data_IF_222832113396
#
_entry.id   IF_222832113396
#
_cell.length_a   1.000
_cell.length_b   1.000
_cell.length_c   1.000
_cell.angle_alpha   90.00
_cell.angle_beta   90.00
_cell.angle_gamma   90.00
#
_symmetry.space_group_name_H-M   'P 1'
#
loop_
_entity.id
_entity.type
_entity.pdbx_description
1 polymer ?
#
# COMPACT_ATOMS: atom_id res chain seq x y z
N UNK A 1 -3.34 -32.95 27.00
CA UNK A 1 -4.21 -31.58 26.24
C UNK A 1 -3.22 -31.92 25.22
N UNK A 2 -3.44 -31.45 23.61
CA UNK A 2 -2.61 -30.87 22.46
C UNK A 2 -2.52 -30.02 22.91
N UNK A 3 -0.91 -29.59 22.74
CA UNK A 3 -0.28 -27.94 22.52
C UNK A 3 -0.32 -27.61 21.20
N UNK A 4 -1.05 -26.42 20.47
CA UNK A 4 -0.77 -25.90 19.57
C UNK A 4 0.73 -25.56 19.56
N UNK A 5 0.91 -25.99 18.27
CA UNK A 5 2.61 -25.22 17.81
C UNK A 5 2.83 -23.69 17.03
N UNK A 6 1.72 -23.12 16.81
CA UNK A 6 1.31 -22.28 16.66
C UNK A 6 0.04 -21.61 16.94
N UNK A 7 0.11 -20.20 17.31
CA UNK A 7 -0.89 -19.49 17.61
C UNK A 7 -1.25 -17.78 17.19
N UNK A 8 -2.38 -17.54 16.81
CA UNK A 8 -2.65 -16.63 16.67
C UNK A 8 -1.78 -15.44 17.24
N UNK A 9 -0.71 -14.72 16.61
CA UNK A 9 0.21 -13.53 16.40
C UNK A 9 -0.91 -12.48 17.79
N UNK A 10 -0.23 -11.71 18.36
CA UNK A 10 -1.07 -11.12 19.60
C UNK A 10 0.16 -9.98 20.15
N UNK A 11 1.27 -10.13 19.61
CA UNK A 11 2.22 -9.16 20.11
C UNK A 11 3.29 -9.46 18.92
N UNK A 12 4.13 -7.70 18.74
CA UNK A 12 5.65 -7.97 17.53
C UNK A 12 6.19 -8.92 17.45
N UNK A 13 6.83 -9.30 18.97
CA UNK A 13 7.63 -10.36 19.37
C UNK A 13 7.58 -11.45 18.75
N UNK A 14 6.15 -12.20 18.79
CA UNK A 14 5.55 -13.63 18.18
C UNK A 14 5.61 -13.16 16.86
N UNK A 15 5.34 -11.89 16.04
CA UNK A 15 5.28 -11.77 14.78
C UNK A 15 6.76 -12.12 14.39
N UNK A 16 7.81 -11.26 14.58
CA UNK A 16 9.52 -11.51 14.08
C UNK A 16 9.70 -12.66 14.59
N UNK A 17 9.25 -13.62 15.21
CA UNK A 17 9.74 -14.73 15.60
C UNK A 17 9.07 -16.21 14.60
N UNK A 18 8.61 -15.55 14.30
CA UNK A 18 7.24 -16.72 13.01
C UNK A 18 7.76 -16.02 11.98
N UNK A 19 8.06 -14.76 11.26
CA UNK A 19 8.82 -14.43 10.26
C UNK A 19 9.98 -15.12 9.90
N UNK A 20 10.99 -15.13 11.07
CA UNK A 20 12.78 -15.79 11.14
C UNK A 20 11.87 -17.06 10.71
N UNK A 21 11.02 -17.98 11.32
CA UNK A 21 10.58 -19.32 11.45
C UNK A 21 10.68 -19.71 10.43
N UNK A 22 9.29 -19.07 9.41
CA UNK A 22 9.12 -19.25 8.05
C UNK A 22 10.21 -18.85 7.22
N UNK A 23 11.28 -17.86 7.86
CA UNK A 23 12.42 -17.63 6.67
C UNK A 23 13.05 -18.94 6.56
N UNK A 24 13.74 -19.70 7.69
CA UNK A 24 14.70 -20.38 7.86
C UNK A 24 13.57 -21.53 7.13
N UNK A 25 11.82 -22.03 7.47
CA UNK A 25 11.64 -23.31 6.67
C UNK A 25 11.46 -23.00 4.98
N UNK A 26 11.26 -21.64 4.31
CA UNK A 26 11.30 -21.75 3.04
C UNK A 26 12.95 -21.85 2.92
N UNK A 27 13.91 -21.57 3.29
CA UNK A 27 15.08 -21.85 2.87
C UNK A 27 15.42 -23.58 3.25
N UNK A 28 15.08 -24.17 3.83
CA UNK A 28 15.51 -25.85 3.89
C UNK A 28 14.31 -26.41 2.78
N UNK A 29 13.66 -25.95 2.36
CA UNK A 29 13.34 -26.76 1.41
C UNK A 29 12.68 -28.09 1.35
N UNK A 30 11.64 -28.30 2.31
CA UNK A 30 11.04 -29.96 2.34
C UNK A 30 9.87 -29.82 2.23
N UNK A 31 9.16 -30.90 1.33
CA UNK A 31 7.82 -31.44 1.41
C UNK A 31 6.95 -31.37 2.45
N UNK A 32 7.52 -32.11 3.49
CA UNK A 32 6.99 -32.13 4.64
C UNK A 32 6.99 -30.35 5.65
N UNK A 33 7.11 -29.82 5.23
CA UNK A 33 6.96 -28.57 5.56
C UNK A 33 5.91 -27.53 5.38
N UNK A 34 5.48 -27.92 4.15
CA UNK A 34 4.84 -26.81 3.37
C UNK A 34 2.94 -26.62 4.18
N UNK A 35 2.66 -27.42 4.78
CA UNK A 35 1.40 -26.81 5.43
C UNK A 35 1.42 -25.91 6.76
N UNK A 36 3.15 -26.06 7.35
CA UNK A 36 3.53 -25.25 8.13
C UNK A 36 4.24 -24.10 7.66
N UNK A 37 4.40 -23.97 6.12
CA UNK A 37 4.69 -22.70 6.09
C UNK A 37 3.53 -21.83 5.33
N UNK A 38 2.61 -22.81 4.79
CA UNK A 38 1.49 -22.00 4.54
C UNK A 38 0.55 -21.47 5.68
N UNK A 39 0.60 -22.20 6.69
CA UNK A 39 -0.02 -21.77 8.04
C UNK A 39 0.43 -20.33 8.80
N UNK A 40 2.23 -20.88 9.01
CA UNK A 40 2.80 -19.49 9.17
C UNK A 40 2.40 -18.21 8.51
N UNK A 41 2.35 -18.47 6.75
CA UNK A 41 2.02 -17.48 6.63
C UNK A 41 1.28 -16.54 6.01
N UNK A 42 -0.09 -17.44 6.52
CA UNK A 42 -0.88 -17.05 6.57
C UNK A 42 -1.41 -16.14 7.97
N UNK A 43 -0.90 -16.75 9.34
CA UNK A 43 -0.42 -15.72 10.50
C UNK A 43 -0.02 -14.70 10.72
N UNK A 44 0.78 -14.64 10.12
CA UNK A 44 2.23 -13.04 9.56
C UNK A 44 0.94 -12.36 8.88
N UNK A 45 0.03 -12.80 7.28
CA UNK A 45 -0.36 -11.74 6.46
C UNK A 45 -1.85 -11.44 7.50
N UNK A 46 -2.42 -12.00 8.73
CA UNK A 46 -3.40 -11.47 8.82
C UNK A 46 -2.59 -10.70 9.95
N UNK A 47 -1.66 -10.80 10.73
CA UNK A 47 -1.11 -9.62 11.82
C UNK A 47 -1.15 -8.71 11.02
N UNK A 48 -0.04 -8.85 9.80
CA UNK A 48 -0.19 -7.53 9.10
C UNK A 48 -1.17 -6.46 8.36
N UNK A 49 -2.46 -7.41 8.44
CA UNK A 49 -3.17 -6.58 7.66
C UNK A 49 -3.95 -5.92 9.09
N UNK A 50 -3.67 -6.16 9.99
CA UNK A 50 -4.23 -5.46 11.29
C UNK A 50 -4.03 -4.81 12.27
N UNK A 51 -2.24 -4.94 11.31
CA UNK A 51 -1.06 -4.05 11.97
C UNK A 51 -0.59 -3.23 11.42
N UNK A 52 -1.11 -2.96 10.17
CA UNK A 52 -0.75 -2.24 8.89
C UNK A 52 -0.05 -1.04 9.62
N UNK A 53 0.88 -0.18 9.65
CA UNK A 53 1.11 1.11 10.20
C UNK A 53 1.06 1.65 8.73
N UNK A 54 0.25 0.91 7.58
CA UNK A 54 0.66 1.92 6.13
C UNK A 54 0.13 2.94 6.52
N UNK A 55 -0.45 3.60 7.19
CA UNK A 55 -1.95 4.92 7.17
C UNK A 55 -1.04 6.12 7.16
N UNK A 56 0.51 6.32 7.23
CA UNK A 56 1.45 6.89 7.69
C UNK A 56 2.05 7.19 6.17
N UNK A 57 2.04 6.46 5.34
CA UNK A 57 2.77 6.50 3.72
C UNK A 57 1.87 7.42 2.78
N UNK A 58 2.75 8.14 2.20
CA UNK A 58 1.90 9.60 1.26
C UNK A 58 1.93 8.37 -0.29
N UNK A 59 0.69 8.22 -0.67
CA UNK A 59 0.52 7.57 -2.03
C UNK A 59 1.12 8.33 -3.70
N UNK A 60 1.63 9.44 -3.24
CA UNK A 60 3.17 9.76 -4.04
C UNK A 60 3.97 9.32 -4.00
N UNK A 61 4.58 9.44 -2.52
CA UNK A 61 5.69 8.93 -2.22
C UNK A 61 5.66 7.24 -2.75
N UNK A 62 4.41 6.84 -2.31
CA UNK A 62 4.45 5.54 -2.69
C UNK A 62 4.84 4.87 -4.24
N UNK A 63 3.86 5.70 -4.77
CA UNK A 63 4.13 5.67 -6.56
C UNK A 63 5.29 5.80 -6.82
N UNK A 64 6.24 6.83 -6.13
CA UNK A 64 7.82 7.16 -6.91
C UNK A 64 8.89 6.10 -6.59
N UNK A 65 8.60 5.49 -5.07
CA UNK A 65 9.31 4.50 -4.63
C UNK A 65 8.90 3.34 -5.74
N UNK A 66 7.95 2.86 -5.98
CA UNK A 66 7.26 1.84 -6.84
C UNK A 66 8.38 1.22 -8.19
N UNK A 67 8.01 3.31 -8.80
CA UNK A 67 8.44 3.88 -9.79
C UNK A 67 10.10 3.32 -10.07
N UNK A 68 10.91 3.58 -9.25
CA UNK A 68 12.18 3.79 -9.03
C UNK A 68 12.84 1.81 -9.02
N UNK A 69 12.05 1.09 -8.16
CA UNK A 69 12.70 -0.44 -8.27
C UNK A 69 12.08 -0.69 -9.25
N UNK A 70 11.02 -0.44 -10.16
CA UNK A 70 10.70 -1.08 -10.95
C UNK A 70 11.58 -0.05 -12.74
N UNK A 71 12.25 0.72 -12.31
CA UNK A 71 13.36 1.55 -13.39
C UNK A 71 11.92 2.44 -14.32
N UNK A 72 11.29 2.67 -13.72
CA UNK A 72 10.19 3.48 -14.83
C UNK A 72 10.53 4.85 -14.82
N UNK A 73 10.00 5.75 -15.41
CA UNK A 73 10.07 7.11 -16.29
C UNK A 73 8.58 7.40 -16.29
N UNK A 74 8.36 8.71 -15.85
CA UNK A 74 6.86 9.19 -15.95
C UNK A 74 5.96 9.13 -17.02
N UNK A 75 7.21 9.00 -18.74
CA UNK A 75 6.65 8.86 -19.83
C UNK A 75 6.00 7.15 -19.60
N UNK A 76 6.42 6.49 -19.56
CA UNK A 76 5.93 5.04 -19.04
C UNK A 76 4.80 4.94 -18.16
N UNK A 77 4.69 5.64 -17.29
CA UNK A 77 3.52 5.39 -16.17
C UNK A 77 2.45 6.23 -17.33
N UNK A 78 2.46 7.23 -18.00
CA UNK A 78 1.70 7.75 -18.54
C UNK A 78 0.93 6.75 -19.69
N UNK A 79 1.65 6.28 -20.69
CA UNK A 79 1.40 5.14 -20.96
C UNK A 79 0.96 3.58 -20.57
N UNK A 80 1.48 3.55 -19.12
CA UNK A 80 0.71 2.38 -18.67
C UNK A 80 -0.71 3.44 -18.02
N UNK A 81 -1.52 3.82 -17.91
CA UNK A 81 -2.36 4.86 -17.03
C UNK A 81 -3.14 5.10 -18.24
N UNK A 82 -2.66 5.20 -19.90
CA UNK A 82 -3.19 5.21 -20.65
C UNK A 82 -3.42 7.33 -20.41
N UNK A 83 -2.70 7.95 -20.21
CA UNK A 83 -3.29 9.45 -19.89
C UNK A 83 -2.10 10.29 -20.15
N UNK A 84 -2.19 11.58 -20.70
CA UNK A 84 -0.94 12.27 -20.99
C UNK A 84 0.03 12.55 -19.97
N UNK A 85 0.89 12.59 -20.43
CA UNK A 85 2.22 12.85 -19.98
C UNK A 85 2.33 14.15 -18.93
N UNK A 86 1.42 15.23 -19.09
CA UNK A 86 0.95 16.66 -18.43
C UNK A 86 0.39 15.78 -17.09
N UNK A 87 -0.67 15.24 -17.10
CA UNK A 87 -1.38 14.91 -15.90
C UNK A 87 -0.73 14.03 -15.16
N UNK A 88 0.04 12.74 -15.72
CA UNK A 88 1.45 12.67 -14.80
C UNK A 88 2.31 13.20 -14.18
N UNK A 89 2.62 14.37 -14.35
CA UNK A 89 3.79 15.10 -13.82
C UNK A 89 3.23 16.06 -13.02
N UNK A 90 1.73 16.27 -12.98
CA UNK A 90 1.13 17.09 -11.99
C UNK A 90 0.72 15.94 -10.96
N UNK A 91 0.14 15.35 -10.84
CA UNK A 91 0.34 13.81 -9.83
C UNK A 91 0.98 13.90 -9.46
N UNK A 92 2.11 13.37 -10.03
CA UNK A 92 3.88 12.99 -9.43
C UNK A 92 4.05 14.54 -8.30
N UNK A 93 3.66 15.60 -9.05
CA UNK A 93 3.77 17.25 -8.19
C UNK A 93 3.10 17.66 -7.19
N UNK A 94 2.58 16.53 -6.96
CA UNK A 94 1.17 16.96 -6.13
C UNK A 94 0.09 17.94 -6.49
N UNK A 95 0.03 18.68 -7.76
CA UNK A 95 -0.89 19.41 -8.11
C UNK A 95 -2.12 18.75 -8.37
N UNK A 96 -2.39 17.60 -8.57
CA UNK A 96 -3.39 16.93 -9.03
C UNK A 96 -3.64 15.33 -8.12
N UNK A 97 -4.87 15.01 -7.69
CA UNK A 97 -5.13 13.78 -7.10
C UNK A 97 -5.09 12.95 -7.91
N UNK A 98 -5.03 11.39 -7.32
CA UNK A 98 -5.29 10.31 -8.21
C UNK A 98 -6.84 9.87 -7.94
N UNK A 99 -7.32 9.73 -9.06
CA UNK A 99 -8.68 9.24 -9.64
C UNK A 99 -8.92 7.84 -9.00
N UNK A 100 -10.59 7.30 -9.14
CA UNK A 100 -10.71 5.59 -8.73
C UNK A 100 -9.76 5.17 -9.95
N UNK A 101 -9.86 5.33 -11.26
CA UNK A 101 -9.37 4.68 -12.21
C UNK A 101 -8.11 4.26 -11.93
N UNK A 102 -7.45 5.55 -12.18
CA UNK A 102 -5.92 5.68 -11.79
C UNK A 102 -5.51 5.05 -10.61
N UNK A 103 -5.89 4.62 -9.43
CA UNK A 103 -5.96 4.00 -8.29
C UNK A 103 -6.07 2.55 -9.01
N UNK A 104 -7.04 2.12 -9.43
CA UNK A 104 -7.23 0.86 -10.10
C UNK A 104 -6.02 0.40 -10.81
N UNK A 105 -6.06 0.91 -11.68
CA UNK A 105 -4.58 0.77 -12.87
C UNK A 105 -3.57 0.64 -11.87
N UNK A 106 -2.99 1.67 -11.43
CA UNK A 106 -1.91 1.23 -10.10
C UNK A 106 -1.71 0.24 -9.51
N UNK A 107 -2.80 -0.51 -8.87
CA UNK A 107 -2.86 -1.09 -7.63
C UNK A 107 -2.70 -2.61 -8.71
N UNK A 108 -3.24 -2.71 -9.81
CA UNK A 108 -3.39 -4.26 -10.38
C UNK A 108 -1.78 -3.64 -11.06
N UNK A 109 -1.58 -3.15 -11.57
CA UNK A 109 0.37 -3.01 -11.99
C UNK A 109 1.05 -3.69 -10.95
N UNK A 110 1.39 -2.40 -10.07
CA UNK A 110 2.42 -2.91 -8.44
C UNK A 110 1.85 -3.90 -7.85
N UNK A 111 0.53 -4.68 -7.98
CA UNK A 111 0.25 -5.68 -6.58
C UNK A 111 0.13 -5.16 -5.72
N UNK A 112 -0.03 -3.93 -5.34
CA UNK A 112 -0.78 -3.50 -4.17
C UNK A 112 -2.17 -3.55 -3.83
N UNK A 113 -2.16 -2.82 -2.66
CA UNK A 113 -3.52 -2.78 -2.57
C UNK A 113 -4.41 -1.46 -3.03
N UNK A 114 -5.94 -1.82 -3.79
CA UNK A 114 -5.83 0.02 -3.75
C UNK A 114 -6.17 1.03 -2.85
N UNK A 115 -6.16 0.81 -1.45
CA UNK A 115 -6.65 1.25 -0.15
C UNK A 115 -4.74 1.85 -0.06
N UNK A 116 -3.92 1.38 -0.36
CA UNK A 116 -2.20 2.24 -0.76
C UNK A 116 -2.52 3.59 -1.20
N UNK A 117 -3.33 3.46 -2.53
CA UNK A 117 -3.24 4.41 -3.23
C UNK A 117 -4.55 5.75 -2.70
N UNK A 118 -5.28 5.15 -2.39
CA UNK A 118 -6.51 5.95 -1.56
C UNK A 118 -6.73 6.59 -0.24
N UNK A 119 -5.02 6.68 0.24
CA UNK A 119 -5.01 7.27 1.21
C UNK A 119 -4.88 9.00 1.05
N UNK A 120 -5.79 9.51 2.56
CA UNK A 120 -5.78 11.34 1.92
C UNK A 120 -4.18 11.95 1.96
N UNK A 121 -3.56 13.19 1.29
CA UNK A 121 -2.81 13.78 1.15
C UNK A 121 -2.96 15.21 0.86
N UNK A 122 -1.88 15.56 0.95
CA UNK A 122 -2.28 17.32 0.67
C UNK A 122 -1.52 17.58 -0.83
N UNK A 123 -2.41 18.02 -1.60
CA UNK A 123 -1.87 18.88 -3.00
C UNK A 123 -1.43 19.98 -2.82
N UNK A 124 -0.68 20.10 -3.22
CA UNK A 124 0.57 21.13 -3.48
C UNK A 124 -0.09 22.32 -5.14
N UNK A 125 -0.88 22.54 -4.68
CA UNK A 125 -1.99 23.58 -5.53
C UNK A 125 -0.89 25.23 -5.49
N UNK A 126 -0.25 25.47 -6.69
CA UNK A 126 -0.08 26.68 -6.93
C UNK A 126 -1.25 27.45 -7.08
N UNK A 127 -2.24 28.02 -5.82
CA UNK A 127 -3.43 28.68 -5.69
C UNK A 127 -3.15 30.39 -7.07
N UNK A 128 -3.96 29.94 -7.88
CA UNK A 128 -4.47 31.70 -8.09
C UNK A 128 -4.62 31.84 -6.69
N UNK A 129 -4.55 33.11 -6.27
CA UNK A 129 -4.50 33.49 -5.27
C UNK A 129 -6.20 33.72 -4.33
N UNK A 130 -7.21 33.37 -5.11
CA UNK A 130 -8.26 33.72 -4.76
C UNK A 130 -9.02 33.13 -4.43
N UNK A 131 -9.05 31.37 -4.51
CA UNK A 131 -9.95 30.32 -4.25
C UNK A 131 -9.43 30.25 -3.25
N UNK A 132 -10.03 30.49 -2.18
CA UNK A 132 -9.85 29.65 -0.33
C UNK A 132 -9.95 28.46 -0.16
N UNK A 133 -10.78 27.51 -1.15
CA UNK A 133 -11.40 26.46 -0.62
C UNK A 133 -10.96 25.36 -1.14
N UNK A 134 -10.00 25.14 -1.97
CA UNK A 134 -9.79 23.89 -2.66
C UNK A 134 -8.55 22.63 -2.05
N UNK A 135 -8.59 22.94 -0.74
CA UNK A 135 -7.59 22.12 0.25
C UNK A 135 -8.79 20.78 0.77
N UNK A 136 -9.92 21.14 0.30
CA UNK A 136 -10.93 20.37 1.43
C UNK A 136 -11.61 18.97 0.55
N UNK A 137 -10.85 18.79 -0.99
CA UNK A 137 -11.73 17.87 -2.30
C UNK A 137 -11.01 16.33 -0.80
N UNK A 138 -9.86 15.94 -0.57
CA UNK A 138 -9.79 14.85 -0.15
C UNK A 138 -10.24 14.61 1.96
N UNK A 139 -10.60 15.42 2.50
CA UNK A 139 -11.12 14.94 3.99
C UNK A 139 -12.16 14.38 3.60
N UNK A 140 -11.54 13.34 4.92
CA UNK A 140 -13.31 12.27 5.62
C UNK A 140 -14.10 13.10 6.33
N UNK A 141 -15.79 13.29 5.14
CA UNK A 141 -16.46 13.32 5.69
C UNK A 141 -17.06 12.53 7.54
N UNK A 142 -16.42 12.77 8.36
CA UNK A 142 -17.18 12.42 9.75
C UNK A 142 -18.84 12.33 9.58
N UNK A 143 -19.57 10.76 9.20
CA UNK A 143 -21.02 10.90 9.19
C UNK A 143 -21.13 10.71 10.91
N UNK A 144 -21.58 11.82 11.03
CA UNK A 144 -22.35 11.38 12.70
C UNK A 144 -23.39 10.56 12.28
N UNK A 145 -23.42 9.26 12.71
CA UNK A 145 -24.25 8.61 12.90
C UNK A 145 -25.43 9.04 14.20
N UNK A 146 -26.27 9.51 13.68
CA UNK A 146 -27.91 9.59 14.25
C UNK A 146 -28.40 8.46 14.32
#
# INVERSE_FOLDING_TARGET
MEVLKYKVIKSEKQYKEYCGTLEDLVIRDGESTQDEIELLTYLIMKWDEEHNSFNEVDPIELLTSLMREKSLKAKDLAEILSVSKGLVSDILNYKKGLSKEIIRTLSCYFKVSQEAFNRPYKLRVSLNSHLKNASVMNTRKELQMT
#
